data_IF_368666747490
#
_entry.id   IF_368666747490
#
_cell.length_a   1.000
_cell.length_b   1.000
_cell.length_c   1.000
_cell.angle_alpha   90.00
_cell.angle_beta   90.00
_cell.angle_gamma   90.00
#
_symmetry.space_group_name_H-M   'P 1'
#
loop_
_entity.id
_entity.type
_entity.pdbx_description
1 polymer ?
#
# COMPACT_ATOMS: atom_id res chain seq x y z
N UNK A 1 -7.45 22.36 4.19
CA UNK A 1 -5.72 22.41 4.39
C UNK A 1 -5.24 20.97 4.13
N UNK A 2 -4.37 20.46 2.73
CA UNK A 2 -3.37 19.81 2.68
C UNK A 2 -2.55 18.90 3.46
N UNK A 3 -3.14 17.97 4.34
CA UNK A 3 -2.17 17.95 5.59
C UNK A 3 -1.24 16.61 4.64
N UNK A 4 -0.42 17.04 3.56
CA UNK A 4 0.20 16.23 2.94
C UNK A 4 1.75 16.28 4.02
N UNK A 5 1.78 14.89 3.85
CA UNK A 5 2.94 14.22 5.00
C UNK A 5 4.20 14.59 4.46
N UNK A 6 5.49 14.12 4.53
CA UNK A 6 6.60 14.89 4.46
C UNK A 6 6.43 14.16 2.60
N UNK A 7 7.09 15.44 2.17
CA UNK A 7 7.32 15.58 0.41
C UNK A 7 8.42 14.27 0.38
N UNK A 8 7.97 13.52 -0.74
CA UNK A 8 8.70 12.25 -1.06
C UNK A 8 8.89 10.77 -0.33
N UNK A 9 7.80 11.04 0.77
CA UNK A 9 7.75 9.61 1.71
C UNK A 9 6.94 9.14 0.96
N UNK A 10 6.25 9.17 0.55
CA UNK A 10 4.88 8.49 -0.35
C UNK A 10 5.79 7.21 -1.04
N UNK A 11 5.06 6.30 -1.24
CA UNK A 11 5.66 5.24 -1.73
C UNK A 11 6.07 5.27 -3.24
N UNK A 12 6.91 4.65 -4.29
CA UNK A 12 6.86 4.78 -5.36
C UNK A 12 6.87 3.04 -6.21
N UNK A 13 6.59 3.33 -7.47
CA UNK A 13 6.61 2.40 -8.46
C UNK A 13 5.43 1.25 -8.10
N UNK A 14 4.50 1.84 -7.61
CA UNK A 14 3.26 1.01 -7.01
C UNK A 14 2.46 0.00 -8.17
N UNK A 15 2.80 -1.14 -8.09
CA UNK A 15 1.83 -2.38 -8.95
C UNK A 15 1.27 -3.04 -8.25
N UNK A 16 0.03 -3.71 -8.90
CA UNK A 16 -0.35 -4.94 -8.65
C UNK A 16 -0.75 -5.88 -9.58
N UNK A 17 -0.50 -7.49 -9.48
CA UNK A 17 -0.95 -8.46 -10.85
C UNK A 17 -1.63 -9.61 -9.77
N UNK A 18 -2.87 -9.71 -10.51
CA UNK A 18 -3.60 -10.82 -10.11
C UNK A 18 -3.12 -12.18 -10.69
N UNK A 19 -2.91 -13.18 -10.10
CA UNK A 19 -2.67 -14.57 -10.41
C UNK A 19 -3.60 -15.68 -9.96
N UNK A 20 -3.29 -16.69 -10.39
CA UNK A 20 -4.05 -17.93 -9.74
C UNK A 20 -5.78 -17.83 -9.53
N UNK A 21 -6.00 -17.15 -10.48
CA UNK A 21 -7.18 -16.36 -10.13
C UNK A 21 -8.05 -15.47 -9.29
N UNK A 22 -7.79 -15.76 -8.29
CA UNK A 22 -8.18 -15.24 -6.42
C UNK A 22 -7.23 -14.17 -5.69
N UNK A 23 -5.55 -14.39 -6.20
CA UNK A 23 -4.49 -14.19 -5.46
C UNK A 23 -3.93 -12.79 -6.30
N UNK A 24 -3.84 -11.55 -5.52
CA UNK A 24 -2.96 -10.03 -5.96
C UNK A 24 -1.84 -9.91 -5.10
N UNK A 25 -1.35 -10.14 -6.11
CA UNK A 25 0.14 -9.05 -5.49
C UNK A 25 0.60 -8.12 -6.09
N UNK A 26 0.74 -7.00 -4.94
CA UNK A 26 1.02 -5.12 -4.98
C UNK A 26 2.21 -5.45 -4.68
N UNK A 27 3.09 -4.56 -4.78
CA UNK A 27 4.68 -4.43 -4.88
C UNK A 27 4.83 -2.64 -4.61
N UNK A 28 5.66 -2.22 -3.87
CA UNK A 28 6.28 -0.93 -4.17
C UNK A 28 7.47 -0.71 -3.57
N UNK A 29 8.22 0.55 -3.93
CA UNK A 29 9.65 1.07 -3.20
C UNK A 29 8.91 2.12 -2.26
N UNK A 30 9.74 2.17 -1.22
CA UNK A 30 9.73 3.10 -0.43
C UNK A 30 10.22 4.53 -0.68
N UNK A 31 9.21 5.48 -0.85
CA UNK A 31 9.59 7.10 -0.88
C UNK A 31 11.21 7.47 -0.65
N UNK A 32 12.04 8.06 -1.35
CA UNK A 32 13.05 8.65 -1.33
C UNK A 32 13.11 9.11 -0.24
N UNK A 33 12.46 10.17 0.20
CA UNK A 33 12.59 10.94 1.20
C UNK A 33 11.97 10.37 2.43
N UNK A 34 11.79 8.97 2.42
CA UNK A 34 10.91 8.29 3.12
C UNK A 34 12.06 8.29 4.61
N UNK A 35 11.60 8.59 5.79
CA UNK A 35 12.45 7.88 6.93
C UNK A 35 12.88 6.27 7.19
N UNK A 36 14.04 6.03 7.75
CA UNK A 36 14.73 4.57 7.91
C UNK A 36 13.51 3.51 8.75
N UNK A 37 13.09 4.43 9.39
CA UNK A 37 12.02 3.61 11.06
C UNK A 37 10.39 3.33 10.02
N UNK A 38 10.63 3.84 8.82
CA UNK A 38 8.82 4.07 8.01
C UNK A 38 8.25 2.87 7.48
N UNK A 39 6.86 2.51 8.39
CA UNK A 39 6.22 1.68 7.89
C UNK A 39 4.96 1.67 7.14
N UNK A 40 4.65 1.11 6.26
CA UNK A 40 3.71 0.98 5.06
C UNK A 40 2.79 0.21 5.33
N UNK A 41 1.35 0.41 5.03
CA UNK A 41 0.45 0.08 5.50
C UNK A 41 -0.33 -0.37 4.09
N UNK A 42 -1.06 -1.10 3.51
CA UNK A 42 -1.89 -1.19 1.89
C UNK A 42 -3.08 -1.48 2.35
N UNK A 43 -4.37 -0.56 1.58
CA UNK A 43 -5.56 -1.06 2.10
C UNK A 43 -6.00 -0.78 0.48
N UNK A 44 -7.06 -1.65 0.28
CA UNK A 44 -8.07 -1.88 -1.13
C UNK A 44 -9.23 -1.84 -1.04
N UNK A 45 -9.66 -1.28 -1.85
CA UNK A 45 -11.23 -1.54 -1.97
C UNK A 45 -11.73 -1.93 -3.37
N UNK A 46 -12.95 -2.95 -3.27
CA UNK A 46 -13.88 -2.89 -4.94
C UNK A 46 -14.58 -1.38 -5.38
N UNK A 47 -14.99 -0.81 -4.47
CA UNK A 47 -15.73 0.31 -5.20
C UNK A 47 -15.03 1.22 -3.57
N UNK A 48 -15.78 2.90 -4.17
CA UNK A 48 -15.16 3.81 -2.77
C UNK A 48 -16.70 3.58 -1.68
N UNK A 49 -17.43 2.76 -2.21
CA UNK A 49 -18.92 2.79 -1.48
C UNK A 49 -18.77 1.39 -0.20
N UNK A 50 -17.37 0.78 -0.75
CA UNK A 50 -17.35 -0.65 0.36
C UNK A 50 -15.81 -0.21 1.16
N UNK A 51 -15.93 -1.57 2.02
CA UNK A 51 -15.12 -1.24 3.22
C UNK A 51 -13.64 -1.24 2.59
N UNK A 52 -13.22 -1.04 3.55
CA UNK A 52 -11.49 -0.83 3.26
C UNK A 52 -10.84 -1.99 3.85
N UNK A 53 -10.43 -3.12 2.77
CA UNK A 53 -9.46 -4.01 2.91
C UNK A 53 -8.24 -4.01 3.12
N UNK A 54 -7.57 -4.16 4.64
CA UNK A 54 -5.87 -4.19 4.60
C UNK A 54 -5.30 -5.67 4.63
N UNK A 55 -4.03 -5.40 3.94
CA UNK A 55 -3.03 -6.53 3.20
C UNK A 55 -3.31 -7.72 4.50
N UNK A 56 -3.51 -8.91 3.83
CA UNK A 56 -3.61 -10.29 4.19
C UNK A 56 -2.09 -10.59 4.34
N UNK A 57 -1.24 -10.49 3.76
CA UNK A 57 -0.12 -10.56 3.88
C UNK A 57 1.32 -9.80 3.36
N UNK A 58 2.19 -9.32 4.05
CA UNK A 58 2.43 -8.32 3.58
C UNK A 58 3.74 -9.05 3.72
N UNK A 59 4.57 -8.40 2.17
CA UNK A 59 5.83 -9.04 1.82
C UNK A 59 7.00 -7.85 2.15
N UNK A 60 8.61 -8.22 3.21
CA UNK A 60 8.90 -7.26 4.00
C UNK A 60 10.30 -7.33 3.23
N UNK A 61 11.05 -6.44 3.40
CA UNK A 61 12.58 -6.46 3.18
C UNK A 61 13.07 -6.78 4.64
N UNK A 62 14.63 -6.50 4.52
CA UNK A 62 15.61 -7.63 5.74
C UNK A 62 15.19 -6.37 6.95
N UNK A 63 14.92 -5.29 6.95
CA UNK A 63 14.71 -4.31 7.87
C UNK A 63 13.14 -4.74 8.61
N UNK A 64 12.01 -5.14 8.15
CA UNK A 64 11.38 -5.31 8.25
C UNK A 64 9.58 -4.83 7.88
N UNK A 65 9.77 -3.82 6.81
CA UNK A 65 9.37 -3.01 6.41
C UNK A 65 8.87 -3.11 5.52
N UNK A 66 7.57 -3.34 4.92
CA UNK A 66 6.44 -4.08 4.25
C UNK A 66 6.80 -2.84 3.02
N UNK A 67 7.21 -3.84 1.86
CA UNK A 67 7.50 -3.62 0.62
C UNK A 67 6.31 -4.13 -0.71
N UNK A 68 5.79 -4.84 0.14
CA UNK A 68 4.63 -5.99 -0.61
C UNK A 68 3.44 -6.31 0.25
N UNK A 69 2.42 -6.48 -0.83
CA UNK A 69 1.61 -7.03 -0.39
C UNK A 69 1.13 -8.33 -1.00
N UNK A 70 0.05 -9.46 -0.49
CA UNK A 70 -0.55 -11.09 -0.98
C UNK A 70 -1.88 -10.40 -0.78
N UNK A 71 -2.82 -9.67 -1.29
CA UNK A 71 -4.35 -10.28 -0.88
C UNK A 71 -4.66 -11.33 -1.35
N UNK A 72 -5.41 -12.03 -0.80
CA UNK A 72 -6.22 -13.66 -0.85
C UNK A 72 -7.59 -13.16 -1.31
N UNK A 73 -8.58 -14.23 -1.97
CA UNK A 73 -9.86 -14.28 -2.24
C UNK A 73 -10.58 -12.94 -2.88
N UNK A 74 -9.44 -12.41 -3.62
CA UNK A 74 -10.08 -11.05 -4.51
C UNK A 74 -10.74 -11.46 -6.08
N UNK A 75 -11.94 -10.84 -5.57
CA UNK A 75 -12.89 -11.42 -6.59
C UNK A 75 -12.64 -10.15 -8.15
N UNK A 76 -12.27 -11.03 -9.34
CA UNK A 76 -12.15 -9.83 -10.20
C UNK A 76 -13.21 -9.54 -11.09
N UNK A 77 -14.37 -9.30 -10.72
CA UNK A 77 -15.30 -8.51 -11.02
C UNK A 77 -15.61 -7.51 -11.35
N UNK A 78 -14.65 -6.73 -10.38
CA UNK A 78 -15.15 -5.22 -10.29
C UNK A 78 -14.39 -4.63 -11.83
N UNK A 79 -14.52 -3.41 -12.58
CA UNK A 79 -14.02 -2.98 -13.79
C UNK A 79 -12.58 -1.86 -13.17
N UNK A 80 -12.70 -1.65 -11.45
CA UNK A 80 -11.65 -0.48 -10.81
C UNK A 80 -11.53 -1.09 -9.38
N UNK A 81 -10.49 -0.83 -8.96
CA UNK A 81 -9.61 -1.31 -7.64
C UNK A 81 -9.42 -0.32 -6.97
N UNK A 82 -9.40 0.97 -5.93
CA UNK A 82 -9.08 1.74 -5.86
C UNK A 82 -7.94 1.14 -4.50
N UNK A 83 -6.97 1.91 -4.48
CA UNK A 83 -5.86 1.12 -3.49
C UNK A 83 -5.05 2.48 -2.46
N UNK A 84 -5.03 2.61 -1.51
CA UNK A 84 -4.29 3.37 -0.68
C UNK A 84 -2.73 2.67 0.59
N UNK A 85 -2.05 3.48 0.41
CA UNK A 85 -1.01 3.23 1.36
C UNK A 85 -0.76 4.43 1.89
N UNK A 86 -0.62 3.98 3.33
CA UNK A 86 -0.83 4.76 4.36
C UNK A 86 1.24 4.47 4.75
N UNK A 87 1.54 5.45 5.37
CA UNK A 87 2.96 5.28 6.44
C UNK A 87 2.82 5.79 7.90
N UNK A 88 3.43 4.89 8.27
CA UNK A 88 4.12 5.65 9.74
C UNK A 88 5.26 5.48 10.16
N UNK A 89 5.81 6.74 10.85
CA UNK A 89 7.35 7.03 11.17
C UNK A 89 7.12 7.56 12.61
N UNK A 90 8.51 7.65 13.68
CA UNK A 90 8.12 8.24 15.24
C UNK A 90 7.81 9.77 15.32
N UNK A 91 9.03 10.31 14.16
CA UNK A 91 8.80 11.41 14.32
C UNK A 91 8.34 12.54 13.29
N UNK A 92 8.13 11.67 12.22
CA UNK A 92 7.46 12.37 10.69
C UNK A 92 6.31 11.90 10.46
N UNK A 93 5.42 12.66 9.98
CA UNK A 93 3.80 12.72 9.21
C UNK A 93 4.60 11.99 7.39
N UNK A 94 4.04 10.83 7.41
CA UNK A 94 3.98 10.32 6.26
C UNK A 94 3.20 10.41 4.88
N UNK A 95 3.34 10.70 3.52
CA UNK A 95 2.35 10.88 2.56
C UNK A 95 1.88 9.51 2.37
N UNK A 96 0.48 10.18 1.95
CA UNK A 96 0.04 8.62 1.71
C UNK A 96 -0.04 8.44 0.15
N UNK A 97 -0.09 7.30 -0.65
CA UNK A 97 -0.62 7.20 -1.95
C UNK A 97 -2.10 6.80 -1.84
N UNK A 98 -2.35 6.88 -3.22
CA UNK A 98 -4.11 7.06 -4.00
C UNK A 98 -3.88 6.75 -5.46
#
# INVERSE_FOLDING_TARGET
PVFAGMNGSAIENFSCVIYNIFLMNCTWQAGRDAPADTQYFLYWQKSRDDDEMECDLYIKDETGRNMGCIFQNVSTGAEKAYFMVNGSSKDSRIQFYD
#
